data_IF_627267254094
#
_entry.id   IF_627267254094
#
_cell.length_a   1.000
_cell.length_b   1.000
_cell.length_c   1.000
_cell.angle_alpha   90.00
_cell.angle_beta   90.00
_cell.angle_gamma   90.00
#
_symmetry.space_group_name_H-M   'P 1'
#
loop_
_entity.id
_entity.type
_entity.pdbx_description
1 polymer ?
#
# COMPACT_ATOMS: atom_id res chain seq x y z
N UNK A 1 27.00 -4.47 18.36
CA UNK A 1 26.21 -3.23 18.06
C UNK A 1 26.39 -2.65 20.18
N UNK A 2 26.84 -1.80 20.60
CA UNK A 2 26.19 -1.60 21.72
C UNK A 2 24.95 -1.15 22.34
N UNK A 3 24.29 -1.72 23.68
CA UNK A 3 23.10 -1.04 24.03
C UNK A 3 22.41 0.24 23.80
N UNK A 4 23.72 1.15 24.50
CA UNK A 4 24.21 2.76 24.43
C UNK A 4 23.70 2.92 22.82
N UNK A 5 24.65 2.61 21.94
CA UNK A 5 24.65 2.98 20.53
C UNK A 5 23.22 2.99 20.24
N UNK A 6 22.32 1.73 20.05
CA UNK A 6 20.80 1.57 19.80
C UNK A 6 20.24 2.35 20.79
N UNK A 7 20.48 2.76 21.38
CA UNK A 7 19.20 3.79 22.59
C UNK A 7 19.61 4.77 21.73
N UNK A 8 20.85 5.27 21.63
CA UNK A 8 21.04 6.79 20.84
C UNK A 8 19.88 6.95 19.61
N UNK A 9 20.78 5.72 18.35
CA UNK A 9 20.05 5.45 17.41
C UNK A 9 18.79 5.92 17.29
N UNK A 10 17.92 5.13 18.05
CA UNK A 10 16.36 4.58 18.42
C UNK A 10 15.94 6.19 18.59
N UNK A 11 16.02 6.92 19.87
CA UNK A 11 16.36 8.41 19.58
C UNK A 11 16.65 9.73 18.57
N UNK A 12 17.58 9.11 17.65
CA UNK A 12 17.67 9.45 16.64
C UNK A 12 16.46 9.69 15.89
N UNK A 13 16.20 9.03 15.26
CA UNK A 13 15.42 8.13 14.54
C UNK A 13 13.54 8.70 14.83
N UNK A 14 13.80 8.93 16.50
CA UNK A 14 12.57 9.38 17.13
C UNK A 14 12.12 10.85 16.54
N UNK A 15 13.68 11.79 16.77
CA UNK A 15 13.54 13.25 16.40
C UNK A 15 13.38 12.89 14.85
N UNK A 16 13.96 12.50 14.00
CA UNK A 16 13.44 12.28 12.63
C UNK A 16 12.04 12.34 12.46
N UNK A 17 11.57 10.91 12.89
CA UNK A 17 9.98 10.96 12.97
C UNK A 17 9.31 12.66 13.10
N UNK A 18 9.48 13.01 14.43
CA UNK A 18 8.37 14.13 14.40
C UNK A 18 8.66 15.29 13.60
N UNK A 19 9.68 15.30 12.86
CA UNK A 19 10.31 16.38 11.51
C UNK A 19 9.64 15.82 10.09
N UNK A 20 9.13 14.63 10.15
CA UNK A 20 9.37 13.65 8.85
C UNK A 20 7.75 13.05 8.73
N UNK A 21 7.09 14.41 8.48
CA UNK A 21 5.68 14.45 8.41
C UNK A 21 4.24 13.11 7.10
N UNK A 22 5.76 13.11 6.03
CA UNK A 22 5.24 12.16 4.67
C UNK A 22 6.50 11.50 4.57
N UNK A 23 6.32 10.39 3.74
CA UNK A 23 7.20 9.51 3.01
C UNK A 23 8.48 10.46 1.91
N UNK A 24 7.65 11.20 1.61
CA UNK A 24 7.90 12.48 0.76
C UNK A 24 9.20 13.76 1.29
N UNK A 25 9.16 13.16 3.22
CA UNK A 25 9.98 14.60 3.36
C UNK A 25 11.37 14.53 3.03
N UNK A 26 12.35 14.63 2.25
CA UNK A 26 13.63 14.83 2.85
C UNK A 26 14.77 15.49 3.63
N UNK A 27 15.84 15.32 3.26
CA UNK A 27 16.64 15.67 4.71
C UNK A 27 17.23 17.27 4.54
N UNK A 28 16.77 17.59 3.88
CA UNK A 28 17.11 19.27 3.26
C UNK A 28 16.28 20.07 4.15
N UNK A 29 14.84 19.27 3.91
CA UNK A 29 13.53 19.74 4.71
C UNK A 29 13.67 19.63 6.08
N UNK A 30 14.49 19.21 6.40
CA UNK A 30 14.47 18.91 8.15
C UNK A 30 15.40 20.32 8.59
N UNK A 31 15.30 20.11 10.53
CA UNK A 31 16.32 21.25 11.09
C UNK A 31 17.74 20.95 11.08
N UNK A 32 17.99 20.80 9.94
CA UNK A 32 19.44 20.35 10.15
C UNK A 32 20.88 20.98 11.23
N UNK A 33 20.66 22.15 11.35
CA UNK A 33 21.56 22.31 12.18
C UNK A 33 21.38 22.10 14.11
N UNK A 34 19.59 22.06 14.30
CA UNK A 34 19.34 21.50 15.71
C UNK A 34 20.16 20.36 15.54
N UNK A 35 18.89 19.25 14.22
CA UNK A 35 19.57 17.90 14.55
C UNK A 35 20.87 17.49 14.71
N UNK A 36 21.55 18.34 14.35
CA UNK A 36 23.50 17.88 14.28
C UNK A 36 23.85 18.28 15.75
N UNK A 37 23.35 18.84 16.66
CA UNK A 37 23.53 19.67 17.97
C UNK A 37 23.15 18.84 18.86
N UNK A 38 22.09 17.40 18.81
CA UNK A 38 20.98 17.16 19.21
C UNK A 38 21.92 16.00 20.12
N UNK A 39 21.57 15.42 21.04
CA UNK A 39 21.97 14.90 22.00
C UNK A 39 22.53 13.26 21.50
N UNK A 40 21.67 12.83 20.55
CA UNK A 40 21.70 11.67 20.38
C UNK A 40 22.51 11.49 18.67
N UNK A 41 22.61 12.87 18.62
CA UNK A 41 23.40 12.78 17.17
C UNK A 41 25.24 12.57 17.36
N UNK A 42 25.74 13.81 18.53
CA UNK A 42 26.35 14.12 19.34
C UNK A 42 27.37 12.85 19.68
N UNK A 43 26.39 12.18 20.64
CA UNK A 43 26.78 10.88 21.22
C UNK A 43 26.82 9.79 20.32
N UNK A 44 26.14 9.48 18.60
CA UNK A 44 26.41 8.70 17.93
C UNK A 44 27.63 9.33 17.58
N UNK A 45 28.59 10.71 16.97
CA UNK A 45 29.76 11.23 16.71
C UNK A 45 29.06 11.54 15.15
N UNK A 46 27.75 11.96 14.93
CA UNK A 46 27.40 12.28 13.57
C UNK A 46 27.88 13.58 13.17
N UNK A 47 28.68 13.64 12.09
CA UNK A 47 28.24 14.86 11.73
C UNK A 47 27.17 14.95 10.46
N UNK A 48 27.08 15.93 9.64
CA UNK A 48 26.09 16.22 8.86
C UNK A 48 25.97 15.86 7.52
N UNK A 49 27.35 15.05 6.89
CA UNK A 49 26.73 13.74 5.96
C UNK A 49 26.64 12.50 6.68
N UNK A 50 26.92 11.86 7.56
CA UNK A 50 26.55 10.84 8.62
C UNK A 50 25.42 11.01 8.89
N UNK A 51 24.66 12.39 9.25
CA UNK A 51 23.36 12.44 9.62
C UNK A 51 22.18 12.05 8.52
N UNK A 52 22.57 12.86 7.63
CA UNK A 52 21.91 12.69 5.79
C UNK A 52 22.01 10.85 5.78
N UNK A 53 22.97 10.60 5.76
CA UNK A 53 22.92 9.04 5.17
C UNK A 53 22.39 8.14 6.12
N UNK A 54 22.42 8.15 7.69
CA UNK A 54 21.33 7.70 8.51
C UNK A 54 19.84 8.01 8.36
N UNK A 55 19.42 9.27 7.78
CA UNK A 55 18.25 10.00 7.59
C UNK A 55 18.08 9.04 6.56
N UNK A 56 18.32 9.09 4.95
CA UNK A 56 18.18 8.47 4.07
C UNK A 56 17.81 7.07 4.41
N UNK A 57 18.93 6.11 5.25
CA UNK A 57 18.62 4.92 5.41
C UNK A 57 17.39 4.68 6.24
N UNK A 58 17.00 5.12 7.26
CA UNK A 58 15.72 5.21 8.02
C UNK A 58 14.68 5.22 7.16
N UNK A 59 15.03 6.41 6.48
CA UNK A 59 13.70 6.43 5.85
C UNK A 59 13.12 5.69 4.79
N UNK A 60 14.47 4.81 3.94
CA UNK A 60 14.26 3.70 2.94
C UNK A 60 13.56 2.33 4.04
N UNK A 61 13.73 2.29 5.32
CA UNK A 61 13.75 1.25 5.76
C UNK A 61 11.67 1.09 6.36
N UNK A 62 12.02 2.64 6.71
CA UNK A 62 10.24 3.06 6.81
C UNK A 62 9.36 3.51 5.78
N UNK A 63 9.90 3.54 4.32
CA UNK A 63 9.13 3.09 2.85
C UNK A 63 8.99 2.26 2.92
N UNK A 64 9.71 1.07 3.12
CA UNK A 64 9.78 -0.49 2.89
C UNK A 64 8.87 -0.70 3.58
N UNK A 65 8.56 -0.72 5.36
CA UNK A 65 7.86 -1.11 6.23
C UNK A 65 6.36 -0.40 5.57
N UNK A 66 6.14 0.68 5.08
CA UNK A 66 4.93 1.29 4.84
C UNK A 66 4.34 0.71 3.13
N UNK A 67 4.84 0.25 2.20
CA UNK A 67 4.76 -0.65 1.40
C UNK A 67 4.65 -1.78 1.31
N UNK A 68 5.21 -2.99 2.32
CA UNK A 68 4.79 -4.31 3.12
C UNK A 68 3.18 -3.82 3.85
N UNK A 69 2.80 -2.66 4.53
CA UNK A 69 1.62 -2.71 5.49
C UNK A 69 0.95 -2.13 4.43
N UNK A 70 1.03 -1.71 2.71
CA UNK A 70 0.28 -1.33 1.84
C UNK A 70 -0.27 -2.65 1.13
N UNK A 71 0.84 -3.75 1.07
CA UNK A 71 0.31 -4.60 0.33
C UNK A 71 -0.30 -5.89 1.19
N UNK A 72 -0.10 -5.83 2.40
CA UNK A 72 -0.63 -6.64 3.82
C UNK A 72 -2.25 -6.18 3.56
N UNK A 73 -2.35 -4.44 3.29
CA UNK A 73 -4.08 -4.04 3.02
C UNK A 73 -4.92 -4.50 2.21
N UNK A 74 -4.17 -4.80 1.07
CA UNK A 74 -4.82 -5.10 -0.26
C UNK A 74 -5.40 -6.04 -0.33
N UNK A 75 -4.26 -7.17 0.48
CA UNK A 75 -5.15 -8.70 0.75
C UNK A 75 -5.89 -8.86 1.86
N UNK A 76 -5.85 -7.96 2.70
CA UNK A 76 -6.95 -8.31 3.84
C UNK A 76 -8.05 -7.92 3.81
N UNK A 77 -8.51 -6.74 2.51
CA UNK A 77 -9.55 -6.07 2.40
C UNK A 77 -10.04 -6.53 1.30
N UNK A 78 -11.61 -7.58 1.85
CA UNK A 78 -12.42 -8.27 0.97
C UNK A 78 -13.00 -7.74 0.06
N UNK A 79 -12.95 -6.42 -0.59
CA UNK A 79 -13.46 -5.29 -1.59
C UNK A 79 -12.58 -5.70 -2.73
N UNK A 80 -11.63 -5.57 -2.16
CA UNK A 80 -10.12 -5.73 -2.71
C UNK A 80 -10.26 -6.69 -4.13
N UNK A 81 -10.40 -7.92 -3.01
CA UNK A 81 -10.67 -9.33 -3.88
C UNK A 81 -11.78 -9.34 -4.80
N UNK A 82 -12.70 -8.92 -4.37
CA UNK A 82 -14.11 -8.62 -5.20
C UNK A 82 -14.39 -8.17 -6.48
N UNK A 83 -13.31 -7.12 -6.36
CA UNK A 83 -13.30 -6.19 -7.63
C UNK A 83 -12.03 -6.83 -8.61
N UNK A 84 -11.17 -7.58 -7.86
CA UNK A 84 -9.90 -7.88 -8.66
C UNK A 84 -10.53 -9.28 -9.38
N UNK A 85 -11.00 -10.08 -8.70
CA UNK A 85 -12.08 -11.54 -9.14
C UNK A 85 -13.02 -11.07 -10.10
N UNK A 86 -13.77 -9.87 -10.01
CA UNK A 86 -14.97 -9.44 -10.83
C UNK A 86 -14.22 -9.02 -12.40
N UNK A 87 -13.48 -8.24 -11.66
CA UNK A 87 -12.54 -7.79 -13.15
C UNK A 87 -11.45 -8.54 -14.29
N UNK A 88 -11.71 -9.81 -13.63
CA UNK A 88 -10.96 -11.22 -14.39
C UNK A 88 -12.34 -11.75 -15.01
N UNK A 89 -13.01 -11.96 -14.66
CA UNK A 89 -14.51 -12.20 -15.55
C UNK A 89 -14.89 -11.58 -16.74
N UNK A 90 -14.86 -10.03 -16.29
CA UNK A 90 -14.90 -9.46 -17.64
C UNK A 90 -14.32 -9.21 -18.78
N UNK A 91 -13.03 -9.04 -18.50
CA UNK A 91 -11.50 -9.45 -19.53
C UNK A 91 -12.15 -10.28 -21.08
N UNK A 92 -12.66 -10.24 -21.60
CA UNK A 92 -12.31 -11.27 -23.47
C UNK A 92 -10.53 -10.84 -23.82
N UNK A 93 -10.30 -12.43 -23.59
CA UNK A 93 -8.90 -12.61 -24.21
C UNK A 93 -7.78 -13.39 -23.58
N UNK A 94 -7.92 -13.45 -22.18
CA UNK A 94 -6.86 -14.58 -21.50
C UNK A 94 -7.36 -15.82 -21.43
N UNK A 95 -6.31 -16.95 -21.73
CA UNK A 95 -7.12 -18.00 -22.38
C UNK A 95 -6.90 -18.80 -21.06
N UNK A 96 -8.06 -18.71 -20.01
CA UNK A 96 -8.58 -19.09 -19.40
C UNK A 96 -10.21 -18.14 -18.26
N UNK A 97 -10.40 -17.56 -19.16
CA UNK A 97 -11.46 -16.90 -18.84
C UNK A 97 -12.54 -17.68 -18.83
N UNK A 98 -13.52 -18.34 -17.26
CA UNK A 98 -14.65 -18.70 -17.63
C UNK A 98 -15.40 -17.67 -18.70
N UNK A 99 -16.11 -18.30 -19.72
CA UNK A 99 -17.62 -17.38 -20.25
C UNK A 99 -18.13 -17.06 -19.24
N UNK A 100 -18.25 -15.21 -19.33
CA UNK A 100 -19.40 -14.65 -18.46
C UNK A 100 -21.05 -15.19 -18.92
N UNK A 101 -21.04 -16.33 -20.11
CA UNK A 101 -22.57 -17.02 -19.95
C UNK A 101 -22.90 -18.30 -19.03
N UNK A 102 -21.52 -18.85 -18.37
CA UNK A 102 -21.65 -19.91 -17.64
C UNK A 102 -21.97 -19.19 -16.07
N UNK A 103 -22.39 -18.08 -15.47
CA UNK A 103 -23.05 -17.73 -14.27
C UNK A 103 -24.18 -17.62 -14.75
N UNK A 104 -24.90 -18.56 -14.22
CA UNK A 104 -26.48 -18.58 -14.32
C UNK A 104 -26.89 -18.11 -12.88
N UNK A 105 -27.96 -17.47 -13.18
CA UNK A 105 -29.02 -16.93 -12.32
C UNK A 105 -29.14 -17.14 -11.00
N UNK A 106 -28.21 -17.30 -10.53
CA UNK A 106 -28.14 -17.73 -8.96
C UNK A 106 -28.14 -16.99 -7.81
N UNK A 107 -29.00 -16.87 -7.30
CA UNK A 107 -29.05 -15.68 -6.23
C UNK A 107 -28.55 -16.27 -5.17
N UNK A 108 -27.74 -14.83 -4.72
CA UNK A 108 -26.82 -14.84 -4.26
C UNK A 108 -27.28 -13.73 -3.02
N UNK A 109 -28.24 -14.40 -2.33
CA UNK A 109 -28.87 -13.46 -1.02
C UNK A 109 -27.59 -13.48 0.15
N UNK A 110 -27.02 -11.81 0.00
CA UNK A 110 -26.08 -11.59 0.63
C UNK A 110 -25.91 -10.21 1.06
N UNK A 111 -26.15 -9.56 -0.56
CA UNK A 111 -26.03 -7.86 -0.38
C UNK A 111 -27.17 -7.28 -1.54
N UNK A 112 -28.01 -6.30 -0.68
CA UNK A 112 -29.07 -5.83 -1.21
C UNK A 112 -28.99 -5.26 -2.35
N UNK A 113 -29.93 -6.19 -3.15
CA UNK A 113 -30.29 -5.17 -4.62
C UNK A 113 -29.61 -6.62 -5.87
N UNK A 114 -30.60 -6.83 -7.12
CA UNK A 114 -30.16 -7.67 -8.01
C UNK A 114 -29.34 -6.49 -8.47
N UNK A 115 -27.50 -6.52 -8.15
CA UNK A 115 -26.48 -5.50 -9.05
C UNK A 115 -26.08 -6.44 -10.01
N UNK A 116 -26.63 -6.47 -11.51
CA UNK A 116 -26.26 -7.20 -12.55
C UNK A 116 -24.24 -6.93 -12.19
N UNK A 117 -23.86 -8.35 -11.88
CA UNK A 117 -22.41 -8.43 -11.71
C UNK A 117 -21.60 -9.01 -13.16
N UNK A 118 -22.42 -8.81 -14.18
CA UNK A 118 -22.03 -9.00 -15.55
C UNK A 118 -21.77 -7.32 -16.36
N UNK A 119 -22.93 -6.35 -15.74
CA UNK A 119 -22.30 -5.21 -15.98
C UNK A 119 -21.11 -4.46 -15.24
N UNK A 120 -21.27 -5.04 -13.56
CA UNK A 120 -20.19 -4.37 -13.46
C UNK A 120 -18.79 -5.34 -13.23
N UNK A 121 -18.17 -6.34 -13.79
CA UNK A 121 -17.10 -6.97 -14.25
C UNK A 121 -16.65 -6.53 -15.74
N UNK A 122 -17.94 -5.61 -16.72
CA UNK A 122 -16.99 -4.50 -17.71
C UNK A 122 -16.54 -3.62 -17.45
N UNK A 123 -16.69 -2.75 -16.17
CA UNK A 123 -16.43 -1.57 -15.80
C UNK A 123 -15.83 -1.44 -14.22
N UNK A 124 -14.82 -2.78 -13.85
CA UNK A 124 -14.19 -2.89 -12.93
C UNK A 124 -13.06 -1.81 -13.30
N UNK A 125 -13.12 -0.42 -12.57
CA UNK A 125 -12.84 0.90 -12.89
C UNK A 125 -11.49 0.53 -11.92
N UNK A 126 -10.34 0.95 -12.05
CA UNK A 126 -9.43 0.74 -10.34
C UNK A 126 -9.92 2.31 -9.23
N UNK A 127 -10.97 3.26 -9.78
CA UNK A 127 -12.00 3.95 -8.81
C UNK A 127 -12.85 3.78 -7.98
N UNK A 128 -13.28 2.16 -8.00
CA UNK A 128 -14.32 1.35 -6.93
C UNK A 128 -13.19 0.80 -5.91
N UNK A 129 -12.41 0.19 -6.86
CA UNK A 129 -10.73 -0.25 -5.57
C UNK A 129 -10.52 1.18 -4.49
N UNK A 130 -10.16 2.19 -5.10
CA UNK A 130 -9.86 3.54 -4.78
C UNK A 130 -10.99 4.15 -3.82
N UNK A 131 -11.60 4.34 -3.96
CA UNK A 131 -12.82 4.43 -3.15
C UNK A 131 -13.12 3.52 -2.18
N UNK A 132 -13.03 2.82 -1.74
CA UNK A 132 -12.81 1.86 -0.56
C UNK A 132 -11.89 1.89 0.22
N UNK A 133 -10.07 2.39 -0.42
CA UNK A 133 -9.12 2.38 -0.18
C UNK A 133 -9.12 4.14 0.44
N UNK A 134 -9.70 4.79 -0.19
CA UNK A 134 -9.19 6.26 0.29
C UNK A 134 -8.64 6.47 1.59
N UNK A 135 -9.62 6.28 2.68
CA UNK A 135 -9.43 6.27 4.41
C UNK A 135 -8.77 5.77 5.24
N UNK A 136 -8.00 4.54 4.03
CA UNK A 136 -6.88 3.80 5.13
C UNK A 136 -5.66 4.44 5.00
N UNK A 137 -5.41 4.57 6.23
CA UNK A 137 -4.08 5.50 6.60
C UNK A 137 -2.61 5.02 5.76
N UNK A 138 -2.57 3.49 5.57
CA UNK A 138 -1.44 2.63 4.80
C UNK A 138 -1.34 3.08 2.98
N UNK A 139 -2.74 3.44 2.72
CA UNK A 139 -3.29 3.71 1.53
C UNK A 139 -2.57 5.41 1.74
N UNK A 140 -3.02 6.61 2.20
CA UNK A 140 -2.91 7.56 2.34
C UNK A 140 -1.02 8.29 2.39
N UNK A 141 -0.94 7.34 2.95
CA UNK A 141 1.30 7.45 2.85
C UNK A 141 1.71 7.56 2.18
N UNK A 142 1.13 7.56 0.43
CA UNK A 142 1.45 7.28 -0.28
C UNK A 142 1.05 8.21 -1.51
N UNK A 143 0.20 9.47 -0.90
CA UNK A 143 -0.36 10.41 -1.80
C UNK A 143 0.12 11.37 -2.40
N UNK A 144 1.79 11.31 -2.11
CA UNK A 144 2.79 11.93 -2.85
C UNK A 144 3.08 11.33 -4.17
N UNK A 145 2.83 9.95 -4.71
CA UNK A 145 3.25 9.34 -5.60
C UNK A 145 2.08 8.52 -5.99
N UNK A 146 1.27 9.02 -6.45
CA UNK A 146 -0.25 8.53 -6.52
C UNK A 146 -0.09 7.59 -7.78
N UNK A 147 0.44 7.72 -8.65
CA UNK A 147 0.53 7.33 -10.26
C UNK A 147 1.00 5.78 -9.81
N UNK A 148 2.15 5.72 -9.01
CA UNK A 148 2.61 4.65 -8.86
C UNK A 148 2.23 3.56 -7.51
N UNK A 149 1.12 4.31 -6.84
CA UNK A 149 0.45 3.48 -5.96
C UNK A 149 -0.64 2.98 -7.20
N UNK A 150 -1.18 3.77 -7.77
CA UNK A 150 -2.13 2.95 -8.63
C UNK A 150 -2.00 1.91 -9.43
N UNK A 151 -0.23 1.86 -9.97
CA UNK A 151 0.77 0.96 -10.55
C UNK A 151 0.56 0.02 -9.68
N UNK A 152 0.55 -0.23 -8.38
CA UNK A 152 0.70 -1.33 -7.40
C UNK A 152 -0.20 -2.06 -7.68
N UNK A 153 -1.80 -0.97 -7.35
CA UNK A 153 -3.12 -1.62 -7.30
C UNK A 153 -3.16 -2.43 -8.54
N UNK A 154 -2.93 -1.98 -9.69
CA UNK A 154 -3.57 -2.80 -11.06
C UNK A 154 -2.79 -4.53 -10.87
N UNK A 155 -0.98 -4.33 -10.65
CA UNK A 155 -0.06 -5.51 -10.74
C UNK A 155 -0.93 -6.12 -9.80
N UNK A 156 -1.27 -5.66 -7.80
CA UNK A 156 -1.66 -6.79 -7.27
C UNK A 156 -3.54 -7.42 -7.73
N UNK A 157 -4.00 -6.51 -8.29
CA UNK A 157 -5.33 -7.00 -9.03
C UNK A 157 -5.26 -8.01 -10.34
N UNK A 158 -3.92 -7.92 -10.76
CA UNK A 158 -3.07 -8.62 -12.18
C UNK A 158 -3.41 -10.12 -11.70
N UNK A 159 -2.70 -10.23 -10.45
CA UNK A 159 -1.86 -11.43 -9.93
C UNK A 159 -2.67 -12.27 -9.18
N UNK A 160 -4.18 -11.64 -8.84
CA UNK A 160 -5.59 -12.48 -7.98
C UNK A 160 -5.62 -13.61 -8.80
N UNK A 161 -6.14 -14.82 -8.33
CA UNK A 161 -6.66 -15.80 -9.20
C UNK A 161 -7.97 -15.43 -9.86
N UNK A 162 -8.45 -16.25 -10.75
CA UNK A 162 -9.85 -16.24 -10.84
C UNK A 162 -11.20 -16.25 -10.20
N UNK A 163 -12.01 -16.04 -10.36
CA UNK A 163 -12.88 -16.38 -8.97
C UNK A 163 -13.27 -17.69 -9.06
N UNK A 164 -12.86 -18.67 -8.10
CA UNK A 164 -13.27 -20.54 -7.97
C UNK A 164 -14.86 -20.40 -7.85
N UNK A 165 -15.99 -20.65 -9.16
CA UNK A 165 -16.91 -20.92 -9.10
C UNK A 165 -16.76 -22.64 -8.11
N UNK A 166 -17.49 -22.90 -7.45
CA UNK A 166 -17.97 -23.73 -6.85
C UNK A 166 -19.25 -24.46 -7.78
N UNK A 167 -19.17 -25.19 -8.14
CA UNK A 167 -20.24 -25.84 -8.53
C UNK A 167 -20.81 -26.72 -8.00
N UNK A 168 -21.69 -27.30 -7.18
CA UNK A 168 -22.66 -28.09 -6.51
C UNK A 168 -23.26 -28.78 -7.55
N UNK A 169 -23.09 -30.14 -7.45
CA UNK A 169 -23.74 -31.09 -8.24
C UNK A 169 -23.96 -31.67 -7.95
#
# INVERSE_FOLDING_TARGET
>A
MSQLRAKHLSNLHALFESHTPSLATVFSMLPVESLSKALPATKLGLDVIDLEREFEKWQRERTHEARKAFDDMLSENAFVDFWGRLGKLGGEGTDGGVKADDLSEGEGEGFGGTVDMKALAKNVDLGEVVKVLKNDKRYVVFDHVPEQRERWIRNYLAELPPPKLSFHV
#
